data_IF_148996307173
#
_entry.id   IF_148996307173
#
_cell.length_a   1.000
_cell.length_b   1.000
_cell.length_c   1.000
_cell.angle_alpha   90.00
_cell.angle_beta   90.00
_cell.angle_gamma   90.00
#
_symmetry.space_group_name_H-M   'P 1'
#
loop_
_entity.id
_entity.type
_entity.pdbx_description
1 polymer ?
#
# COMPACT_ATOMS: atom_id res chain seq x y z
N UNK A 1 -2.36 47.12 -31.02
CA UNK A 1 -1.20 46.50 -30.48
C UNK A 1 -1.64 46.14 -29.24
N UNK A 2 -1.71 44.24 -29.31
CA UNK A 2 -2.25 43.59 -27.64
C UNK A 2 -0.83 43.06 -27.34
N UNK A 3 -0.94 43.15 -26.32
CA UNK A 3 0.54 42.37 -25.93
C UNK A 3 -0.41 40.76 -24.94
N UNK A 4 0.31 39.73 -26.23
CA UNK A 4 -0.05 38.14 -25.22
C UNK A 4 1.28 37.95 -24.48
N UNK A 5 0.87 37.89 -23.08
CA UNK A 5 1.78 37.23 -21.78
C UNK A 5 1.39 35.81 -22.00
N UNK A 6 2.77 35.38 -22.58
CA UNK A 6 2.65 33.72 -21.99
C UNK A 6 3.28 33.21 -20.49
N UNK A 7 2.73 32.94 -19.87
CA UNK A 7 3.46 32.22 -18.68
C UNK A 7 3.85 30.33 -19.23
N UNK A 8 5.31 30.19 -18.77
CA UNK A 8 5.79 29.14 -18.57
C UNK A 8 5.58 28.26 -17.17
N UNK A 9 5.12 26.98 -17.38
CA UNK A 9 4.85 26.22 -16.06
C UNK A 9 5.95 25.37 -16.51
N UNK A 10 6.84 25.08 -15.29
CA UNK A 10 8.19 24.38 -15.17
C UNK A 10 7.48 22.65 -14.59
N UNK A 11 7.40 21.86 -14.81
CA UNK A 11 7.24 20.48 -14.25
C UNK A 11 8.49 20.01 -13.91
N UNK A 12 8.86 20.24 -12.30
CA UNK A 12 9.92 19.07 -11.52
C UNK A 12 9.70 17.74 -11.25
N UNK A 13 10.17 17.14 -12.09
CA UNK A 13 10.07 15.36 -11.75
C UNK A 13 11.33 14.97 -10.92
N UNK A 14 10.95 14.42 -9.70
CA UNK A 14 11.97 14.20 -8.60
C UNK A 14 11.19 12.46 -8.21
N UNK A 15 12.62 11.63 -8.62
CA UNK A 15 12.45 10.41 -8.84
C UNK A 15 13.09 10.27 -7.44
N UNK A 16 12.80 9.25 -6.61
CA UNK A 16 12.98 8.55 -5.46
C UNK A 16 12.79 6.84 -5.48
N UNK A 17 13.94 6.50 -5.70
CA UNK A 17 13.95 4.79 -5.75
C UNK A 17 14.52 4.32 -4.28
N UNK A 18 13.62 3.32 -3.86
CA UNK A 18 14.51 2.66 -2.92
C UNK A 18 14.11 1.25 -2.75
N UNK A 19 15.20 0.42 -2.90
CA UNK A 19 15.00 -1.04 -2.91
C UNK A 19 14.91 -1.17 -1.52
N UNK A 20 13.91 -2.64 -1.42
CA UNK A 20 14.02 -3.19 0.09
C UNK A 20 14.06 -4.45 -0.22
N UNK A 21 14.67 -5.37 0.25
CA UNK A 21 15.27 -6.89 0.55
C UNK A 21 14.40 -7.55 1.13
N UNK A 22 13.40 -8.77 0.64
CA UNK A 22 12.87 -9.74 1.40
C UNK A 22 13.39 -10.31 2.79
N UNK A 23 13.10 -10.94 3.54
CA UNK A 23 12.83 -12.17 4.04
C UNK A 23 11.70 -12.77 4.63
N UNK A 24 11.81 -14.08 4.31
CA UNK A 24 11.03 -15.10 4.54
C UNK A 24 10.91 -15.85 5.59
N UNK A 25 10.14 -15.88 6.89
CA UNK A 25 10.62 -16.63 8.45
C UNK A 25 9.28 -17.82 8.20
N UNK A 26 9.05 -18.78 8.28
CA UNK A 26 8.25 -19.62 8.61
C UNK A 26 7.90 -20.56 9.46
N UNK A 27 7.50 -20.26 10.70
CA UNK A 27 6.96 -21.21 11.85
C UNK A 27 6.12 -22.10 11.55
N UNK A 28 6.83 -23.68 11.98
CA UNK A 28 6.10 -24.46 12.09
C UNK A 28 5.77 -24.64 13.81
N UNK A 29 4.08 -25.13 14.11
CA UNK A 29 3.58 -25.20 15.19
C UNK A 29 3.98 -26.98 15.71
N UNK A 30 4.25 -27.11 16.36
CA UNK A 30 3.79 -28.44 17.47
C UNK A 30 3.95 -28.53 19.05
N UNK A 31 2.27 -28.54 19.03
CA UNK A 31 1.86 -28.79 20.31
C UNK A 31 2.11 -30.89 20.48
N UNK A 32 2.33 -30.92 22.13
CA UNK A 32 2.26 -32.09 22.25
C UNK A 32 1.71 -31.81 24.09
N UNK A 33 0.71 -32.31 24.70
CA UNK A 33 -0.28 -32.60 26.01
C UNK A 33 0.26 -33.89 26.69
N UNK A 34 0.92 -33.59 27.69
CA UNK A 34 0.72 -34.74 28.68
C UNK A 34 0.73 -34.15 30.17
N UNK A 35 -0.68 -34.39 31.12
CA UNK A 35 -0.60 -34.07 32.36
C UNK A 35 -0.18 -35.80 32.92
N UNK A 36 0.44 -35.69 34.22
CA UNK A 36 -0.32 -36.42 35.00
C UNK A 36 -0.35 -36.34 36.36
N UNK A 37 -1.62 -36.52 37.36
CA UNK A 37 -1.61 -36.06 38.77
C UNK A 37 -0.47 -36.85 39.53
N UNK A 38 -0.72 -36.31 40.99
CA UNK A 38 -0.92 -36.70 42.02
C UNK A 38 0.27 -36.19 42.81
N UNK A 39 -1.24 -35.78 44.24
CA UNK A 39 -0.32 -35.69 45.55
C UNK A 39 0.54 -35.29 46.20
N UNK A 40 0.85 -34.36 47.11
CA UNK A 40 2.25 -34.48 48.04
C UNK A 40 1.86 -33.16 49.18
N UNK A 41 1.38 -32.42 49.72
CA UNK A 41 1.49 -31.70 51.01
C UNK A 41 3.02 -32.02 51.49
N UNK A 42 3.47 -31.00 51.31
CA UNK A 42 5.20 -30.60 52.02
C UNK A 42 5.02 -29.25 52.23
N UNK A 43 4.60 -28.35 53.77
CA UNK A 43 4.81 -27.06 53.63
C UNK A 43 6.93 -27.44 54.09
N UNK A 44 7.66 -26.63 52.73
CA UNK A 44 8.87 -26.36 53.06
C UNK A 44 9.10 -24.99 53.22
N UNK A 45 9.10 -24.21 54.54
CA UNK A 45 9.63 -23.00 54.40
C UNK A 45 10.75 -22.87 54.11
N UNK A 46 11.79 -22.88 52.41
CA UNK A 46 12.83 -22.21 51.86
C UNK A 46 12.80 -20.33 52.74
N UNK A 47 13.66 -20.82 53.54
CA UNK A 47 14.66 -19.15 53.63
C UNK A 47 14.79 -18.49 52.41
N UNK A 48 14.04 -17.33 52.07
CA UNK A 48 14.39 -16.41 51.24
C UNK A 48 16.26 -15.55 51.23
N UNK A 49 16.88 -16.46 50.51
CA UNK A 49 17.73 -15.76 50.55
C UNK A 49 17.70 -14.42 49.42
N UNK A 50 18.16 -13.26 49.47
CA UNK A 50 18.17 -12.22 48.96
C UNK A 50 19.08 -12.07 47.89
N UNK A 51 18.35 -13.12 46.75
CA UNK A 51 18.74 -13.29 45.43
C UNK A 51 18.06 -12.64 44.21
N UNK A 52 16.75 -12.84 44.50
CA UNK A 52 15.79 -12.18 43.36
C UNK A 52 15.78 -11.00 42.91
N UNK A 53 17.07 -10.02 43.37
CA UNK A 53 17.41 -8.53 43.28
C UNK A 53 17.93 -8.36 41.88
N UNK A 54 19.01 -9.38 41.73
CA UNK A 54 19.79 -9.50 40.39
C UNK A 54 19.45 -10.08 38.97
N UNK A 55 17.67 -10.80 39.22
CA UNK A 55 16.97 -11.06 38.02
C UNK A 55 16.33 -9.73 37.33
N UNK A 56 16.27 -9.10 38.28
CA UNK A 56 15.30 -7.65 38.05
C UNK A 56 16.08 -6.66 37.30
N UNK A 57 17.85 -6.95 37.07
CA UNK A 57 19.00 -6.07 36.54
C UNK A 57 19.29 -6.83 34.76
N UNK A 58 18.89 -8.20 34.48
CA UNK A 58 19.65 -8.48 33.47
C UNK A 58 18.70 -7.69 32.54
N UNK A 59 19.89 -7.03 32.05
CA UNK A 59 19.57 -6.65 30.48
C UNK A 59 18.83 -6.92 29.27
N UNK A 60 18.82 -8.43 29.18
CA UNK A 60 17.82 -9.12 28.48
C UNK A 60 16.27 -9.00 28.76
N UNK A 61 16.16 -9.64 29.65
CA UNK A 61 14.96 -9.80 30.27
C UNK A 61 14.45 -8.30 30.71
N UNK A 62 15.05 -6.93 30.96
CA UNK A 62 14.57 -5.80 30.55
C UNK A 62 14.35 -5.03 29.55
N UNK A 63 14.91 -5.61 28.23
CA UNK A 63 14.39 -5.45 27.06
C UNK A 63 12.73 -6.02 26.67
N UNK A 64 13.05 -7.09 26.78
CA UNK A 64 11.94 -7.88 26.95
C UNK A 64 10.46 -7.63 27.29
N UNK A 65 10.93 -7.07 28.87
CA UNK A 65 10.00 -6.40 29.35
C UNK A 65 9.03 -4.97 28.51
N UNK A 66 10.84 -4.14 28.43
CA UNK A 66 9.90 -3.42 27.54
C UNK A 66 9.17 -3.44 25.90
N UNK A 67 9.64 -4.39 25.31
CA UNK A 67 9.05 -4.62 23.92
C UNK A 67 7.76 -5.21 24.37
N UNK A 68 7.19 -5.42 25.32
CA UNK A 68 5.98 -6.81 26.00
C UNK A 68 5.08 -5.19 26.34
N UNK A 69 5.72 -4.37 26.63
CA UNK A 69 5.41 -2.83 27.58
C UNK A 69 4.66 -2.52 26.18
N UNK A 70 5.36 -2.11 25.47
CA UNK A 70 5.58 -1.44 23.98
C UNK A 70 4.15 -1.88 23.12
N UNK A 71 4.23 -3.12 22.99
CA UNK A 71 2.90 -3.74 22.08
C UNK A 71 1.55 -3.56 22.86
N UNK A 72 1.63 -3.92 24.31
CA UNK A 72 0.37 -3.65 25.54
C UNK A 72 -0.05 -2.25 25.04
N UNK A 73 0.79 -1.21 24.86
CA UNK A 73 0.54 0.08 25.27
C UNK A 73 -0.66 0.22 24.38
N UNK A 74 -2.00 1.08 25.39
CA UNK A 74 -3.09 1.78 24.49
C UNK A 74 -2.73 2.56 23.69
N UNK A 75 -1.83 2.98 22.93
CA UNK A 75 -1.59 3.82 22.05
C UNK A 75 -1.46 2.50 21.04
N UNK A 76 -0.67 1.66 21.38
CA UNK A 76 -0.25 0.70 20.39
C UNK A 76 -1.91 -0.33 20.09
N UNK A 77 -2.94 -0.41 21.28
CA UNK A 77 -4.36 -1.16 20.64
C UNK A 77 -4.87 -0.59 19.83
N UNK A 78 -4.52 0.92 19.77
CA UNK A 78 -5.90 1.89 19.28
C UNK A 78 -5.31 1.34 17.65
N UNK A 79 -3.95 2.04 17.56
CA UNK A 79 -3.60 1.96 16.37
C UNK A 79 -4.49 0.50 15.20
N UNK A 80 -3.69 -0.35 15.77
CA UNK A 80 -4.12 -1.85 15.57
C UNK A 80 -5.23 -1.99 15.41
N UNK A 81 -6.50 -1.55 16.22
CA UNK A 81 -7.79 -1.58 15.61
C UNK A 81 -8.36 -0.80 14.56
N UNK A 82 -7.38 0.60 14.40
CA UNK A 82 -7.51 1.65 13.20
C UNK A 82 -6.97 0.67 11.86
N UNK A 83 -6.03 -0.43 12.10
CA UNK A 83 -5.58 -1.18 11.08
C UNK A 83 -6.47 -2.17 11.05
N UNK A 84 -7.10 -2.83 11.53
CA UNK A 84 -8.13 -3.86 11.37
C UNK A 84 -9.29 -3.09 10.61
N UNK A 85 -9.43 -1.85 10.36
CA UNK A 85 -10.86 -1.39 10.23
C UNK A 85 -10.38 -1.06 8.74
N UNK A 86 -9.45 -0.27 8.51
CA UNK A 86 -8.35 0.02 7.11
C UNK A 86 -8.59 -1.20 6.56
N UNK A 87 -8.02 -2.56 6.89
CA UNK A 87 -7.28 -3.63 6.25
C UNK A 87 -9.29 -4.02 5.77
N UNK A 88 -10.08 -3.81 6.61
CA UNK A 88 -11.48 -4.74 6.27
C UNK A 88 -12.14 -3.88 4.92
N UNK A 89 -11.81 -2.36 5.29
CA UNK A 89 -12.24 -1.54 3.93
C UNK A 89 -11.37 -1.21 2.44
N UNK A 90 -9.98 -1.53 2.85
CA UNK A 90 -9.31 -1.58 1.53
C UNK A 90 -9.61 -2.34 0.29
N UNK A 91 -10.04 -3.52 0.28
CA UNK A 91 -10.71 -4.31 -1.10
C UNK A 91 -11.38 -3.32 -1.15
N UNK A 92 -12.62 -3.15 -0.94
CA UNK A 92 -13.82 -1.88 -1.16
C UNK A 92 -13.45 -0.82 -2.07
N UNK A 93 -11.93 0.22 -1.20
CA UNK A 93 -11.47 1.01 -1.86
C UNK A 93 -10.67 0.54 -2.83
N UNK A 94 -10.56 -0.68 -3.15
CA UNK A 94 -9.48 -0.68 -4.88
C UNK A 94 -10.67 -0.94 -5.92
N UNK A 95 -11.81 -1.72 -5.16
CA UNK A 95 -13.10 -1.33 -6.62
C UNK A 95 -13.24 -0.03 -7.06
N UNK A 96 -13.50 0.55 -6.20
CA UNK A 96 -14.03 2.08 -5.96
C UNK A 96 -12.57 2.81 -6.88
N UNK A 97 -10.98 2.14 -6.80
CA UNK A 97 -10.38 3.14 -7.60
C UNK A 97 -10.09 2.35 -9.10
N UNK A 98 -10.13 1.18 -8.90
CA UNK A 98 -10.65 0.80 -10.64
C UNK A 98 -11.59 1.59 -11.31
N UNK A 99 -12.73 2.08 -10.19
CA UNK A 99 -13.71 2.44 -10.89
C UNK A 99 -13.36 3.82 -11.79
N UNK A 100 -12.82 4.45 -10.51
CA UNK A 100 -11.80 5.91 -11.01
C UNK A 100 -10.82 5.85 -12.43
N UNK A 101 -9.97 4.54 -12.57
CA UNK A 101 -9.25 3.84 -13.81
C UNK A 101 -9.93 4.29 -15.27
N UNK A 102 -11.37 3.24 -14.87
CA UNK A 102 -12.04 3.51 -15.65
C UNK A 102 -12.52 4.76 -16.43
N UNK A 103 -13.51 5.75 -15.26
CA UNK A 103 -13.81 6.17 -15.82
C UNK A 103 -12.69 7.82 -16.39
N UNK A 104 -11.53 7.51 -15.91
CA UNK A 104 -10.61 8.24 -16.26
C UNK A 104 -9.90 8.20 -17.86
N UNK A 105 -10.43 6.31 -18.18
CA UNK A 105 -9.73 6.10 -19.87
C UNK A 105 -10.93 6.73 -20.67
N UNK A 106 -12.23 6.40 -20.17
CA UNK A 106 -13.46 7.43 -20.73
C UNK A 106 -12.93 8.41 -21.21
N UNK A 107 -12.74 9.52 -19.94
CA UNK A 107 -12.24 11.01 -19.83
C UNK A 107 -11.30 11.06 -20.84
N UNK A 108 -9.94 10.30 -20.85
CA UNK A 108 -8.88 10.22 -21.80
C UNK A 108 -9.01 10.41 -23.23
N UNK A 109 -10.54 9.50 -23.84
CA UNK A 109 -10.90 9.10 -24.84
C UNK A 109 -11.90 10.22 -25.52
N UNK A 110 -12.64 10.59 -24.37
CA UNK A 110 -13.64 12.29 -24.70
C UNK A 110 -12.96 13.12 -25.29
N UNK A 111 -11.49 13.16 -24.74
CA UNK A 111 -10.97 14.19 -24.87
C UNK A 111 -9.32 14.49 -25.63
N UNK A 112 -9.49 13.38 -26.63
CA UNK A 112 -8.16 12.81 -27.55
C UNK A 112 -7.81 14.82 -28.08
N UNK A 113 -6.44 14.90 -27.76
CA UNK A 113 -5.87 16.13 -28.84
C UNK A 113 -5.58 15.16 -29.89
N UNK A 114 -5.87 15.36 -30.86
CA UNK A 114 -5.71 14.64 -32.39
C UNK A 114 -4.46 15.87 -32.68
N UNK A 115 -3.82 15.61 -33.38
CA UNK A 115 -2.81 15.95 -34.72
C UNK A 115 -2.31 16.06 -35.63
N UNK A 116 -2.33 16.76 -36.71
CA UNK A 116 -2.26 16.41 -38.38
C UNK A 116 -1.07 15.62 -38.93
N UNK A 117 -1.10 14.31 -38.84
CA UNK A 117 0.49 14.12 -39.39
C UNK A 117 1.03 13.23 -40.51
N UNK A 118 2.08 13.93 -41.18
CA UNK A 118 2.15 13.07 -42.37
C UNK A 118 0.62 12.91 -43.20
N UNK A 119 -1.11 13.89 -42.96
CA UNK A 119 -1.98 13.76 -43.61
C UNK A 119 -2.91 12.41 -43.27
N UNK A 120 -2.45 12.38 -41.57
CA UNK A 120 -3.33 11.13 -40.66
C UNK A 120 -3.49 12.26 -39.83
N UNK A 121 -4.85 12.32 -39.07
CA UNK A 121 -4.95 12.53 -37.76
C UNK A 121 -4.79 11.41 -36.65
N UNK A 122 -3.79 11.77 -35.52
CA UNK A 122 -2.86 11.00 -34.54
C UNK A 122 -3.49 11.49 -33.21
N UNK A 123 -3.95 10.53 -32.66
CA UNK A 123 -3.81 10.91 -30.83
C UNK A 123 -2.95 10.48 -29.77
N UNK A 124 -2.44 10.08 -28.94
CA UNK A 124 -2.27 9.30 -27.94
C UNK A 124 -3.22 9.86 -26.69
N UNK A 125 -3.47 8.62 -25.97
CA UNK A 125 -3.73 8.39 -24.67
C UNK A 125 -3.34 7.33 -24.13
N UNK A 126 -3.73 7.40 -22.58
CA UNK A 126 -3.70 6.40 -21.52
C UNK A 126 -4.89 5.90 -21.13
N UNK A 127 -4.54 4.40 -21.22
CA UNK A 127 -5.35 3.68 -20.90
C UNK A 127 -5.04 3.25 -19.23
N UNK A 128 -6.05 1.89 -18.84
CA UNK A 128 -5.64 1.22 -17.67
C UNK A 128 -5.91 -0.19 -17.35
N UNK A 129 -4.66 -1.23 -17.03
CA UNK A 129 -5.71 -2.36 -16.49
C UNK A 129 -6.08 -2.44 -15.39
N UNK A 130 -7.18 -3.62 -15.53
CA UNK A 130 -7.21 -3.35 -14.25
C UNK A 130 -6.46 -3.88 -13.14
N UNK A 131 -6.53 -3.60 -11.64
CA UNK A 131 -5.74 -3.72 -10.57
C UNK A 131 -5.32 -5.15 -10.39
N UNK A 132 -3.83 -5.57 -10.42
CA UNK A 132 -3.39 -6.31 -10.29
C UNK A 132 -3.31 -7.24 -8.76
N UNK A 133 -2.83 -6.20 -7.82
CA UNK A 133 -2.43 -6.10 -6.32
C UNK A 133 -3.04 -5.20 -5.57
N UNK A 134 -4.03 -5.70 -4.51
CA UNK A 134 -4.58 -4.70 -3.63
C UNK A 134 -3.69 -5.78 -2.48
N UNK A 135 -3.06 -4.25 -1.69
CA UNK A 135 -2.49 -4.69 -0.15
C UNK A 135 -2.69 -4.21 0.89
N UNK A 136 -2.63 -4.62 2.09
CA UNK A 136 -2.57 -3.51 3.45
C UNK A 136 -1.28 -4.17 4.46
N UNK A 137 -1.17 -2.85 4.86
CA UNK A 137 -0.18 -3.33 6.20
C UNK A 137 -0.18 -2.10 7.04
N UNK A 138 0.63 -2.57 7.97
CA UNK A 138 0.80 -1.47 8.89
C UNK A 138 2.17 -1.19 8.87
N UNK A 139 2.56 -0.31 9.39
CA UNK A 139 4.04 0.66 9.44
C UNK A 139 4.61 0.52 10.59
N UNK A 140 5.89 0.82 10.93
CA UNK A 140 6.57 0.43 12.53
C UNK A 140 5.69 1.17 13.22
N UNK A 141 5.64 2.64 12.84
CA UNK A 141 5.18 3.72 13.56
C UNK A 141 3.27 3.69 13.60
N UNK A 142 2.86 2.74 13.40
CA UNK A 142 1.19 2.00 13.47
C UNK A 142 0.55 2.68 12.64
N UNK A 143 1.12 3.02 11.40
CA UNK A 143 -0.23 3.30 10.52
C UNK A 143 -0.51 2.47 9.53
N UNK A 144 -1.66 2.92 9.30
CA UNK A 144 -1.86 1.87 7.79
C UNK A 144 -1.78 2.45 6.75
N UNK A 145 -1.55 1.54 5.88
CA UNK A 145 -0.86 1.95 4.82
C UNK A 145 -1.58 0.26 3.15
N UNK A 146 -2.16 1.09 2.46
CA UNK A 146 -2.92 0.44 1.57
C UNK A 146 -1.90 0.84 0.41
N UNK A 147 -1.53 -0.81 -0.55
CA UNK A 147 -0.79 -0.60 -1.41
C UNK A 147 -1.64 -0.86 -2.79
N UNK A 148 -1.88 -0.31 -4.10
CA UNK A 148 -2.01 -1.40 -5.66
C UNK A 148 -1.56 -1.09 -6.18
N UNK A 149 -1.50 -1.85 -7.53
CA UNK A 149 -0.62 -2.02 -8.45
C UNK A 149 -1.65 -2.24 -9.64
N UNK A 150 -1.29 -1.44 -10.71
CA UNK A 150 -1.99 -1.93 -11.97
C UNK A 150 -1.03 -1.40 -12.96
N UNK A 151 -1.47 -1.48 -14.38
CA UNK A 151 -0.20 -1.32 -15.79
C UNK A 151 -1.17 -0.21 -16.43
N UNK A 152 -0.27 1.10 -16.73
CA UNK A 152 -0.25 2.25 -17.64
C UNK A 152 0.34 1.70 -18.89
N UNK A 153 -0.99 1.79 -19.92
CA UNK A 153 -0.94 1.60 -21.50
C UNK A 153 -0.63 3.05 -22.48
N UNK A 154 -0.08 3.30 -22.86
CA UNK A 154 -0.33 4.31 -24.17
C UNK A 154 -0.56 3.48 -25.40
N UNK A 155 -1.55 4.42 -26.06
CA UNK A 155 -2.24 4.01 -27.17
C UNK A 155 -1.91 4.79 -28.06
N UNK A 156 -1.34 4.74 -29.49
CA UNK A 156 -1.51 5.74 -30.69
C UNK A 156 -2.88 5.51 -31.52
N UNK A 157 -3.26 6.48 -31.75
CA UNK A 157 -4.46 6.32 -32.18
C UNK A 157 -3.86 6.94 -34.10
N UNK A 158 -4.14 6.36 -35.10
CA UNK A 158 -3.65 6.73 -36.25
C UNK A 158 -4.98 6.72 -37.20
N UNK A 159 -5.80 7.07 -37.62
CA UNK A 159 -6.57 7.00 -38.78
C UNK A 159 -6.58 8.47 -39.36
N UNK A 160 -7.78 8.36 -40.47
CA UNK A 160 -7.74 9.12 -41.85
C UNK A 160 -8.59 10.60 -41.34
N UNK A 161 -9.66 10.25 -40.36
CA UNK A 161 -10.52 11.42 -40.36
C UNK A 161 -10.62 11.29 -38.52
N UNK A 162 -11.27 12.71 -38.32
CA UNK A 162 -11.61 12.78 -36.85
C UNK A 162 -12.80 11.91 -36.22
N UNK A 163 -13.48 11.61 -36.84
CA UNK A 163 -14.74 10.59 -36.42
C UNK A 163 -13.82 8.61 -36.40
N UNK A 164 -13.10 8.67 -37.83
CA UNK A 164 -12.50 7.19 -37.29
C UNK A 164 -11.77 7.08 -36.21
N UNK A 165 -11.17 8.58 -35.97
CA UNK A 165 -9.91 8.58 -35.09
C UNK A 165 -10.30 8.52 -33.54
N UNK A 166 -11.98 8.84 -32.76
CA UNK A 166 -12.68 8.99 -31.95
C UNK A 166 -13.47 7.42 -31.50
N UNK A 167 -13.42 6.43 -32.48
CA UNK A 167 -13.67 5.62 -32.36
C UNK A 167 -12.83 4.15 -32.42
N UNK A 168 -11.43 4.17 -32.96
CA UNK A 168 -10.29 3.49 -33.51
C UNK A 168 -10.21 2.68 -32.19
N UNK A 169 -10.01 1.53 -31.75
CA UNK A 169 -9.12 0.98 -31.18
C UNK A 169 -7.79 1.62 -31.13
N UNK A 170 -7.12 2.12 -30.25
CA UNK A 170 -5.50 2.67 -30.35
C UNK A 170 -4.36 1.85 -30.23
N UNK A 171 -3.58 1.48 -30.86
CA UNK A 171 -2.55 0.42 -31.23
C UNK A 171 -1.68 0.82 -29.49
N UNK A 172 -1.65 -0.25 -28.75
CA UNK A 172 -0.72 0.38 -27.79
C UNK A 172 0.86 0.13 -27.49
N UNK A 173 1.91 1.46 -27.68
CA UNK A 173 2.97 1.58 -28.01
C UNK A 173 3.64 1.43 -26.63
N UNK A 174 3.42 1.62 -25.40
CA UNK A 174 4.16 1.35 -24.44
C UNK A 174 3.41 0.99 -23.16
N UNK A 175 4.17 0.72 -22.08
CA UNK A 175 3.44 0.63 -20.50
C UNK A 175 4.08 0.19 -19.55
N UNK A 176 3.52 0.91 -18.66
CA UNK A 176 4.39 1.47 -17.31
C UNK A 176 3.42 0.87 -16.03
N UNK A 177 4.16 -0.18 -15.34
CA UNK A 177 3.86 -0.90 -13.55
C UNK A 177 3.96 0.71 -12.78
N UNK A 178 2.52 1.11 -13.04
CA UNK A 178 2.45 1.74 -11.12
C UNK A 178 1.99 1.08 -10.25
N UNK A 179 2.17 1.84 -8.99
CA UNK A 179 2.39 1.60 -7.54
C UNK A 179 1.52 2.46 -6.71
N UNK A 180 0.30 2.32 -6.61
CA UNK A 180 -0.31 3.71 -5.76
C UNK A 180 -0.28 2.98 -4.26
N UNK A 181 0.36 4.40 -2.97
CA UNK A 181 0.63 4.40 -2.07
C UNK A 181 -0.54 5.09 -1.57
N UNK A 182 -1.58 4.34 -0.44
CA UNK A 182 -2.59 5.13 0.80
C UNK A 182 -1.93 5.39 2.07
N UNK A 183 -2.69 6.32 2.59
CA UNK A 183 -2.63 5.96 4.33
C UNK A 183 -3.76 6.46 4.58
N UNK A 184 -4.57 5.48 5.39
CA UNK A 184 -5.70 5.69 5.75
C UNK A 184 -5.38 6.95 7.05
N UNK A 185 -6.63 7.75 7.54
CA UNK A 185 -6.48 8.46 8.66
C UNK A 185 -8.67 8.74 8.74
N UNK A 186 -8.75 9.89 9.48
CA UNK A 186 -10.21 9.76 10.13
C UNK A 186 -10.90 8.85 9.45
N UNK A 187 -11.38 7.63 8.83
CA UNK A 187 -11.72 6.31 8.91
C UNK A 187 -12.17 6.61 7.06
N UNK A 188 -10.91 7.15 6.10
CA UNK A 188 -10.84 6.95 5.31
C UNK A 188 -9.87 6.52 4.36
N UNK A 189 -9.62 6.09 2.66
CA UNK A 189 -8.36 6.49 2.51
C UNK A 189 -7.77 7.38 1.74
N UNK A 190 -6.62 7.90 1.97
CA UNK A 190 -6.35 9.20 1.08
C UNK A 190 -4.53 8.77 0.35
N UNK A 191 -5.31 9.56 -0.66
CA UNK A 191 -3.92 9.20 -1.74
C UNK A 191 -3.09 10.37 -1.37
#
# INVERSE_FOLDING_TARGET
MMASKKRAIGVLAAALSFIVAGSLARAQDQATSSNPSASGATVSTSEQKPSDLKALHDPGLQQQTKDVLTTLSPERRRMDREYQQAAALFPAFCKDWEQKLRDREANNIEHLELKLENGFETALYTGYSPIEKCETHQSPQGFSIGKLSYEEFHYLIKEKTLDEAKHAKGTRVDDTRTTEIFRWDKGKWFY
#
